data_IF_930974467252
#
_entry.id   IF_930974467252
#
_cell.length_a   1.000
_cell.length_b   1.000
_cell.length_c   1.000
_cell.angle_alpha   90.00
_cell.angle_beta   90.00
_cell.angle_gamma   90.00
#
_symmetry.space_group_name_H-M   'P 1'
#
loop_
_entity.id
_entity.type
_entity.pdbx_description
1 polymer ?
#
# COMPACT_ATOMS: atom_id res chain seq x y z
N UNK A 1 20.89 52.82 16.69
CA UNK A 1 19.79 52.17 17.53
C UNK A 1 19.98 50.64 17.12
N UNK A 2 20.24 49.46 17.64
CA UNK A 2 20.52 48.19 17.82
C UNK A 2 19.32 47.79 17.26
N UNK A 3 18.44 47.26 16.39
CA UNK A 3 17.53 46.34 16.72
C UNK A 3 16.90 45.08 16.68
N UNK A 4 18.53 44.47 17.03
CA UNK A 4 18.24 42.79 17.37
C UNK A 4 17.15 42.28 18.48
N UNK A 5 16.44 41.42 17.28
CA UNK A 5 15.46 40.60 18.57
C UNK A 5 15.75 39.79 19.86
N UNK A 6 15.36 40.31 20.84
CA UNK A 6 15.88 40.12 22.43
C UNK A 6 14.54 39.00 22.27
N UNK A 7 14.98 37.36 22.20
CA UNK A 7 14.03 36.38 22.76
C UNK A 7 13.17 36.41 23.22
N UNK A 8 11.86 35.53 23.75
CA UNK A 8 11.16 35.33 24.57
C UNK A 8 11.77 35.87 25.85
N UNK A 9 11.17 36.59 26.85
CA UNK A 9 11.24 37.22 28.19
C UNK A 9 10.95 36.55 29.35
N UNK A 10 10.64 34.93 28.98
CA UNK A 10 10.23 33.89 29.83
C UNK A 10 11.20 32.97 29.48
N UNK A 11 11.81 32.09 30.26
CA UNK A 11 12.75 31.03 30.16
C UNK A 11 11.39 29.90 28.97
N UNK A 12 12.29 29.49 27.87
CA UNK A 12 10.95 28.57 27.34
C UNK A 12 12.11 27.45 27.06
N UNK A 13 11.29 25.94 27.39
CA UNK A 13 12.24 24.81 27.29
C UNK A 13 11.83 24.75 26.24
N UNK A 14 12.72 24.46 24.96
CA UNK A 14 12.48 23.79 23.51
C UNK A 14 13.10 22.13 23.55
N UNK A 15 11.76 21.48 23.75
CA UNK A 15 12.07 20.29 23.93
C UNK A 15 12.55 19.76 22.22
N UNK A 16 13.60 19.13 21.97
CA UNK A 16 14.07 18.61 20.04
C UNK A 16 13.25 17.24 20.42
N UNK A 17 12.12 16.73 19.89
CA UNK A 17 11.59 15.70 19.78
C UNK A 17 12.51 15.07 18.68
N UNK A 18 12.94 13.73 19.49
CA UNK A 18 13.85 13.15 18.30
C UNK A 18 13.03 12.31 17.19
N UNK A 19 12.72 12.33 16.36
CA UNK A 19 11.54 12.90 15.12
C UNK A 19 10.91 11.43 14.77
N UNK A 20 9.68 11.25 15.68
CA UNK A 20 8.75 10.22 15.98
C UNK A 20 7.94 9.76 14.88
N UNK A 21 7.79 10.74 14.47
CA UNK A 21 6.85 10.36 13.05
C UNK A 21 7.89 11.56 11.72
N UNK A 22 7.93 10.49 10.86
CA UNK A 22 8.74 10.71 9.63
C UNK A 22 7.95 10.91 8.14
N UNK A 23 6.82 10.53 8.54
CA UNK A 23 6.31 10.30 7.15
C UNK A 23 4.46 10.19 7.23
N UNK A 24 3.56 10.05 6.86
CA UNK A 24 2.23 10.05 6.86
C UNK A 24 2.01 8.53 6.12
N UNK A 25 3.08 7.97 5.80
CA UNK A 25 3.43 6.45 5.05
C UNK A 25 2.62 5.73 4.29
N UNK A 26 1.96 6.98 3.73
CA UNK A 26 1.52 6.94 2.18
C UNK A 26 1.91 5.60 1.12
N UNK A 27 3.41 5.51 0.91
CA UNK A 27 4.34 5.02 0.08
C UNK A 27 4.95 4.85 1.00
N UNK A 28 5.63 3.49 0.22
CA UNK A 28 7.28 2.35 0.54
C UNK A 28 7.77 2.56 -0.44
N UNK A 29 8.88 2.06 0.06
CA UNK A 29 9.69 1.32 -1.02
C UNK A 29 10.11 -0.04 -0.76
N UNK A 30 9.86 -0.79 -1.51
CA UNK A 30 10.03 -1.99 -1.76
C UNK A 30 11.08 -2.63 -2.49
N UNK A 31 11.29 -4.06 -1.98
CA UNK A 31 12.60 -4.87 -3.00
C UNK A 31 12.07 -5.82 -4.07
N UNK A 32 12.07 -5.61 -5.14
CA UNK A 32 11.42 -6.51 -6.18
C UNK A 32 12.55 -7.64 -5.99
N UNK A 33 12.32 -9.11 -6.10
CA UNK A 33 13.08 -10.23 -6.24
C UNK A 33 13.56 -10.49 -7.21
N UNK A 34 14.82 -11.54 -7.84
CA UNK A 34 15.27 -11.84 -9.09
C UNK A 34 14.25 -12.41 -10.12
N UNK A 35 14.36 -12.35 -11.14
CA UNK A 35 13.27 -12.64 -12.31
C UNK A 35 12.01 -12.31 -12.08
N UNK A 36 11.67 -11.45 -11.60
CA UNK A 36 9.97 -10.77 -11.34
C UNK A 36 9.80 -9.25 -12.22
N UNK A 37 8.67 -9.74 -12.69
CA UNK A 37 8.16 -8.13 -13.31
C UNK A 37 6.76 -7.88 -12.62
N UNK A 38 7.05 -6.55 -12.34
CA UNK A 38 5.63 -6.09 -11.99
C UNK A 38 5.53 -4.70 -12.63
N UNK A 39 4.04 -4.90 -13.01
CA UNK A 39 3.62 -3.55 -13.91
C UNK A 39 2.99 -2.59 -12.54
N UNK A 40 2.85 -1.51 -13.19
CA UNK A 40 1.92 -0.12 -12.93
C UNK A 40 0.24 -0.31 -12.81
N UNK A 41 0.17 -0.16 -11.48
CA UNK A 41 -1.17 -0.20 -11.62
C UNK A 41 -1.39 -2.11 -11.26
N UNK A 42 -0.65 -3.00 -10.54
CA UNK A 42 -0.78 -4.08 -10.12
C UNK A 42 -0.57 -4.06 -8.79
N UNK A 43 -1.24 -4.58 -7.98
CA UNK A 43 -1.10 -4.81 -6.44
C UNK A 43 -0.36 -6.14 -6.08
N UNK A 44 0.79 -6.32 -5.59
CA UNK A 44 1.54 -6.68 -5.13
C UNK A 44 1.90 -6.89 -3.32
N UNK A 45 2.21 -7.67 -2.77
CA UNK A 45 2.49 -8.18 -1.76
C UNK A 45 4.40 -8.33 -1.51
N UNK A 46 4.87 -7.13 -1.31
CA UNK A 46 6.14 -7.57 -0.90
C UNK A 46 7.13 -6.80 0.37
N UNK A 47 8.07 -7.58 0.74
CA UNK A 47 8.47 -6.78 2.26
C UNK A 47 7.27 -6.97 2.84
N UNK A 48 6.35 -7.56 3.11
CA UNK A 48 4.69 -7.48 4.27
C UNK A 48 4.48 -6.85 4.08
N UNK A 49 4.35 -5.11 2.22
CA UNK A 49 3.72 -4.70 2.27
C UNK A 49 2.88 -4.67 1.19
N UNK A 50 1.27 -4.57 1.80
CA UNK A 50 0.56 -4.92 0.13
C UNK A 50 -0.07 -3.61 -0.11
N UNK A 51 0.20 -3.25 -1.85
CA UNK A 51 0.37 -2.21 -2.01
C UNK A 51 0.52 -2.45 -3.50
N UNK A 52 -0.49 -1.27 -3.87
CA UNK A 52 -0.58 -0.54 -5.61
C UNK A 52 0.84 -0.62 -6.33
N UNK A 53 1.62 -1.17 -7.42
CA UNK A 53 2.68 -0.90 -7.83
C UNK A 53 2.13 1.03 -8.46
N UNK A 54 3.56 1.63 -8.40
CA UNK A 54 3.48 3.04 -9.03
C UNK A 54 4.45 2.83 -10.26
N UNK A 55 5.27 2.09 -10.02
CA UNK A 55 6.09 2.49 -11.45
C UNK A 55 6.32 0.47 -12.21
N UNK A 56 6.39 0.47 -13.39
CA UNK A 56 7.04 -0.86 -13.85
C UNK A 56 8.27 -1.96 -13.54
N UNK A 57 8.50 -2.52 -12.97
CA UNK A 57 10.07 -3.10 -12.57
C UNK A 57 10.67 -4.58 -13.29
N UNK A 58 11.25 -4.46 -13.76
CA UNK A 58 11.73 -6.25 -14.55
C UNK A 58 12.88 -6.09 -13.89
N UNK A 59 12.93 -6.96 -13.21
CA UNK A 59 14.68 -7.88 -12.67
C UNK A 59 15.28 -9.18 -13.46
N UNK A 60 16.35 -8.98 -14.12
CA UNK A 60 16.60 -10.65 -14.25
C UNK A 60 17.32 -11.52 -12.99
N UNK A 61 17.80 -12.67 -13.97
CA UNK A 61 18.74 -13.51 -12.55
C UNK A 61 19.80 -12.34 -12.22
N UNK A 62 19.68 -13.00 -10.80
CA UNK A 62 20.97 -12.05 -10.13
C UNK A 62 20.36 -10.71 -9.51
N UNK A 63 19.43 -9.93 -9.77
CA UNK A 63 19.19 -8.60 -9.62
C UNK A 63 18.33 -8.54 -8.70
N UNK A 64 18.26 -7.28 -8.23
CA UNK A 64 16.77 -6.93 -7.41
C UNK A 64 16.77 -5.61 -8.08
N UNK A 65 15.90 -4.83 -7.61
CA UNK A 65 15.31 -3.13 -7.93
C UNK A 65 14.43 -2.86 -6.84
N UNK A 66 14.58 -2.09 -6.98
CA UNK A 66 13.38 -1.08 -5.59
C UNK A 66 12.23 -0.91 -6.36
N UNK A 67 11.13 -0.86 -5.43
CA UNK A 67 9.65 -0.49 -6.35
C UNK A 67 8.84 0.27 -4.83
N UNK A 68 8.31 1.28 -5.72
CA UNK A 68 7.64 2.37 -4.73
C UNK A 68 6.19 1.86 -4.96
N UNK A 69 5.50 1.43 -3.61
CA UNK A 69 4.38 1.19 -3.54
C UNK A 69 2.67 1.88 -2.91
N UNK A 70 2.06 2.06 -3.37
CA UNK A 70 0.89 2.86 -2.67
C UNK A 70 0.25 2.42 -1.69
N UNK A 71 0.25 2.34 -0.44
CA UNK A 71 -0.42 1.71 0.87
C UNK A 71 -0.95 2.75 1.44
N UNK A 72 -1.29 4.20 0.98
CA UNK A 72 -2.52 4.91 1.26
C UNK A 72 -4.36 4.29 1.76
N UNK A 73 -4.39 4.31 2.98
CA UNK A 73 -5.90 4.13 3.50
C UNK A 73 -6.70 4.56 2.41
N UNK A 74 -6.94 4.33 1.32
CA UNK A 74 -7.86 4.88 0.52
C UNK A 74 -8.92 3.95 -0.22
N UNK A 75 -9.95 4.34 -1.12
CA UNK A 75 -10.16 3.63 -1.54
C UNK A 75 -10.15 3.43 -3.24
N UNK A 76 -10.28 1.90 -3.61
CA UNK A 76 -9.45 1.99 -4.73
C UNK A 76 -10.07 0.99 -5.94
N UNK A 77 -9.89 1.35 -6.98
CA UNK A 77 -11.08 0.34 -8.29
C UNK A 77 -9.61 -0.87 -8.53
N UNK A 78 -10.32 -1.79 -8.77
CA UNK A 78 -9.21 -2.85 -9.44
C UNK A 78 -9.86 -4.27 -10.27
N UNK A 79 -9.18 -4.65 -10.94
CA UNK A 79 -9.92 -5.72 -11.85
C UNK A 79 -8.71 -6.87 -11.50
N UNK A 80 -7.97 -7.28 -10.67
CA UNK A 80 -7.01 -7.85 -10.30
C UNK A 80 -7.83 -8.82 -8.94
N UNK A 81 -8.29 -9.80 -9.63
CA UNK A 81 -9.10 -10.16 -8.48
C UNK A 81 -9.78 -11.64 -9.28
N UNK A 82 -10.14 -12.32 -8.52
CA UNK A 82 -10.60 -13.71 -8.55
C UNK A 82 -11.98 -13.83 -9.55
N UNK A 83 -12.02 -13.59 -10.74
CA UNK A 83 -13.23 -13.26 -11.45
C UNK A 83 -14.15 -14.77 -11.11
N UNK A 84 -14.44 -15.74 -10.87
CA UNK A 84 -15.27 -16.89 -9.89
C UNK A 84 -15.96 -16.37 -9.09
N UNK A 85 -15.59 -15.23 -8.42
CA UNK A 85 -16.27 -15.04 -6.81
C UNK A 85 -16.94 -13.63 -6.82
N UNK A 86 -17.78 -13.59 -6.16
CA UNK A 86 -18.99 -12.47 -5.51
C UNK A 86 -18.53 -11.43 -5.57
N UNK A 87 -17.82 -11.29 -4.92
CA UNK A 87 -17.61 -9.72 -4.20
C UNK A 87 -18.59 -8.79 -3.83
N UNK A 88 -19.56 -8.80 -3.20
CA UNK A 88 -20.61 -8.25 -2.49
C UNK A 88 -20.07 -7.11 -1.50
N UNK A 89 -20.45 -5.75 -1.86
CA UNK A 89 -20.31 -5.40 -0.87
C UNK A 89 -20.36 -5.58 0.25
N UNK A 90 -19.62 -4.70 1.07
CA UNK A 90 -18.84 -4.95 2.68
C UNK A 90 -18.25 -6.79 2.49
N UNK A 91 -18.07 -7.05 1.62
CA UNK A 91 -16.93 -8.77 1.42
C UNK A 91 -15.62 -8.20 2.32
N UNK A 92 -15.42 -9.20 2.76
CA UNK A 92 -13.79 -9.25 3.37
C UNK A 92 -13.18 -9.65 2.33
N UNK A 93 -11.71 -8.59 2.12
CA UNK A 93 -11.30 -8.84 0.69
C UNK A 93 -9.59 -9.68 1.33
N UNK A 94 -9.25 -10.88 0.63
CA UNK A 94 -7.70 -11.17 0.89
C UNK A 94 -6.92 -11.61 -0.33
N UNK A 95 -5.09 -11.33 -0.24
CA UNK A 95 -4.74 -11.51 -0.78
C UNK A 95 -4.21 -13.38 -1.37
N UNK A 96 -4.29 -13.91 -2.15
CA UNK A 96 -3.63 -14.70 -2.79
C UNK A 96 -2.29 -14.67 -3.38
N UNK A 97 -1.47 -15.30 -2.42
CA UNK A 97 0.24 -14.55 -3.74
C UNK A 97 0.59 -15.84 -4.43
N UNK A 98 -0.46 -16.92 -4.58
CA UNK A 98 -0.10 -17.94 -5.89
C UNK A 98 -0.87 -17.23 -6.81
N UNK A 99 -2.04 -17.05 -6.98
CA UNK A 99 -2.78 -16.52 -7.93
C UNK A 99 -2.45 -15.26 -8.15
N UNK A 100 -1.88 -14.41 -7.50
CA UNK A 100 -1.30 -13.02 -7.87
C UNK A 100 -3.17 -12.08 -7.59
N UNK A 101 -4.13 -12.47 -7.19
CA UNK A 101 -5.21 -12.05 -7.19
C UNK A 101 -5.85 -11.83 -5.58
N UNK A 102 -6.83 -10.90 -5.78
CA UNK A 102 -7.44 -10.71 -4.81
C UNK A 102 -8.48 -11.83 -4.53
N UNK A 103 -8.72 -12.29 -3.21
CA UNK A 103 -10.00 -13.85 -3.21
C UNK A 103 -10.84 -13.13 -1.99
N UNK A 104 -12.61 -13.51 -2.24
CA UNK A 104 -12.59 -13.94 -0.74
C UNK A 104 -12.70 -14.68 0.23
N UNK A 105 -11.58 -15.78 -0.33
CA UNK A 105 -11.35 -16.96 0.20
C UNK A 105 -10.14 -16.23 1.44
N UNK A 106 -10.17 -17.03 2.87
CA UNK A 106 -9.51 -16.42 4.32
C UNK A 106 -8.07 -17.35 4.57
N UNK A 107 -8.89 -18.50 3.73
CA UNK A 107 -7.53 -19.51 4.70
C UNK A 107 -6.42 -19.34 3.58
N UNK A 108 -4.79 -19.31 4.54
CA UNK A 108 -3.55 -18.93 3.86
C UNK A 108 -3.52 -17.63 3.44
N UNK A 109 -4.57 -16.86 3.04
CA UNK A 109 -4.66 -15.61 2.77
C UNK A 109 -4.34 -14.54 3.51
N UNK A 110 -3.80 -13.47 3.29
CA UNK A 110 -3.40 -12.17 4.46
C UNK A 110 -4.79 -11.65 3.94
N UNK A 111 -5.34 -11.20 4.67
CA UNK A 111 -6.39 -9.80 4.57
C UNK A 111 -6.04 -8.55 4.20
N UNK A 112 -6.44 -8.25 3.71
CA UNK A 112 -6.07 -6.80 2.70
C UNK A 112 -7.36 -5.36 2.35
N UNK A 113 -8.63 -5.69 2.65
CA UNK A 113 -9.40 -4.71 2.53
C UNK A 113 -10.53 -5.02 3.01
N UNK A 114 -11.56 -4.25 2.21
CA UNK A 114 -13.24 -4.51 2.35
C UNK A 114 -13.82 -3.96 0.98
N UNK A 115 -14.64 -4.45 0.54
CA UNK A 115 -15.60 -3.77 -0.96
C UNK A 115 -16.23 -3.26 -0.26
N UNK A 116 -16.12 -1.94 -1.00
CA UNK A 116 -17.05 -0.65 -0.98
C UNK A 116 -18.06 -0.55 -2.42
N UNK A 117 -17.52 -1.06 -3.45
CA UNK A 117 -19.04 -1.16 -4.23
C UNK A 117 -18.92 -2.42 -5.08
N UNK A 118 -19.33 -3.39 -4.93
CA UNK A 118 -19.28 -4.87 -5.47
C UNK A 118 -19.10 -5.06 -6.93
N UNK A 119 -18.58 -6.75 -7.39
CA UNK A 119 -18.35 -6.63 -8.92
C UNK A 119 -18.87 -5.81 -9.78
N UNK A 120 -18.34 -5.50 -10.86
CA UNK A 120 -19.79 -5.20 -12.01
C UNK A 120 -19.55 -6.41 -13.44
N UNK A 121 -20.02 -6.00 -14.47
CA UNK A 121 -20.12 -6.72 -15.12
C UNK A 121 -18.52 -7.00 -16.15
N UNK A 122 -17.63 -5.66 -15.67
CA UNK A 122 -16.20 -5.75 -16.10
C UNK A 122 -15.97 -6.78 -15.58
N UNK A 123 -16.21 -7.27 -14.16
CA UNK A 123 -14.96 -7.77 -12.98
C UNK A 123 -14.34 -6.51 -12.43
N UNK A 124 -14.82 -5.82 -12.10
CA UNK A 124 -14.26 -4.60 -11.24
C UNK A 124 -14.91 -4.31 -9.62
N UNK A 125 -14.12 -4.33 -9.13
CA UNK A 125 -14.37 -3.72 -7.90
C UNK A 125 -13.97 -2.74 -7.50
N UNK A 126 -14.43 -1.94 -6.66
CA UNK A 126 -14.15 -0.91 -5.59
C UNK A 126 -13.94 -1.15 -4.02
N UNK A 127 -12.81 -1.14 -3.41
CA UNK A 127 -12.38 -1.76 -1.98
C UNK A 127 -11.62 -0.63 -1.24
N UNK A 128 -11.95 -0.42 -0.03
CA UNK A 128 -10.96 0.49 0.95
C UNK A 128 -9.79 -0.89 1.52
N UNK A 129 -8.56 -0.13 1.19
CA UNK A 129 -7.48 -0.83 1.51
C UNK A 129 -7.51 -0.74 3.10
N UNK A 130 -7.02 -2.22 3.54
CA UNK A 130 -7.04 -2.69 5.26
C UNK A 130 -5.57 -1.91 5.72
N UNK A 131 -5.66 -1.62 7.08
CA UNK A 131 -4.29 -1.66 7.53
C UNK A 131 -3.35 -2.83 6.99
N UNK A 132 -2.04 -2.36 6.93
CA UNK A 132 -0.98 -3.13 7.02
C UNK A 132 -0.72 -4.42 8.19
N UNK A 133 -0.41 -5.31 7.55
CA UNK A 133 -0.63 -6.42 8.84
C UNK A 133 1.04 -7.02 9.09
#
# INVERSE_FOLDING_TARGET
MDTRYQGNPAPVTAHALARSKVSDGKSVTVTVPQNTTVTAGEWVLLDGFFGLAMQNVVTGAGETKELVLTIEQAEFETDQISTSQTFAKGAALYWNATTKKITETATDNRLVGRVTNGKDANNVIWFLLGPQA
#
